data_IF_787268500346
#
_entry.id   IF_787268500346
#
_cell.length_a   1.000
_cell.length_b   1.000
_cell.length_c   1.000
_cell.angle_alpha   90.00
_cell.angle_beta   90.00
_cell.angle_gamma   90.00
#
_symmetry.space_group_name_H-M   'P 1'
#
loop_
_entity.id
_entity.type
_entity.pdbx_description
1 polymer ?
#
# COMPACT_ATOMS: atom_id res chain seq x y z
N UNK A 1 2.04 22.97 26.05
CA UNK A 1 1.59 24.32 26.04
C UNK A 1 1.85 24.07 24.18
N UNK A 2 1.18 24.69 23.32
CA UNK A 2 1.52 24.52 21.93
C UNK A 2 1.73 25.87 21.61
N UNK A 3 2.65 25.84 20.40
CA UNK A 3 3.98 26.82 20.08
C UNK A 3 2.90 27.62 19.56
N UNK A 4 3.33 29.38 19.45
CA UNK A 4 2.95 30.12 18.37
C UNK A 4 2.75 29.64 16.98
N UNK A 5 1.62 29.93 16.25
CA UNK A 5 2.20 29.33 14.81
C UNK A 5 2.42 30.33 14.25
N UNK A 6 2.68 31.46 14.43
CA UNK A 6 3.79 32.83 13.53
C UNK A 6 5.04 32.25 14.11
N UNK A 7 5.33 31.83 15.34
CA UNK A 7 7.07 31.16 15.63
C UNK A 7 7.29 29.73 14.36
N UNK A 8 6.05 29.14 14.73
CA UNK A 8 6.77 28.24 13.48
C UNK A 8 6.83 28.59 12.35
N UNK A 9 5.96 29.23 11.82
CA UNK A 9 6.03 29.60 10.20
C UNK A 9 7.50 30.56 10.36
N UNK A 10 7.54 31.63 11.40
CA UNK A 10 9.01 31.83 11.29
C UNK A 10 10.51 31.07 10.58
N UNK A 11 10.14 30.18 12.16
CA UNK A 11 10.80 28.97 11.97
C UNK A 11 10.85 28.22 10.53
N UNK A 12 9.99 27.81 10.09
CA UNK A 12 10.15 27.07 8.79
C UNK A 12 10.60 27.99 7.40
N UNK A 13 10.05 29.14 7.77
CA UNK A 13 11.29 30.19 6.61
C UNK A 13 12.59 29.99 6.59
N UNK A 14 13.13 30.31 8.01
CA UNK A 14 14.17 30.35 8.67
C UNK A 14 15.57 28.82 7.85
N UNK A 15 14.62 27.99 8.21
CA UNK A 15 15.18 26.67 8.08
C UNK A 15 15.09 26.39 6.42
N UNK A 16 14.12 26.46 6.06
CA UNK A 16 13.49 26.36 4.46
C UNK A 16 14.67 27.05 3.59
N UNK A 17 15.11 28.33 3.94
CA UNK A 17 15.64 29.36 3.48
C UNK A 17 16.96 29.61 3.84
N UNK A 18 17.65 28.65 4.39
CA UNK A 18 19.07 28.90 5.67
C UNK A 18 19.58 29.95 5.85
N UNK A 19 18.62 31.06 6.14
CA UNK A 19 18.64 32.61 6.24
C UNK A 19 17.59 33.20 6.60
N UNK A 20 18.33 33.85 8.45
CA UNK A 20 17.16 35.10 8.82
C UNK A 20 16.71 36.13 7.95
N UNK A 21 17.75 37.11 7.07
CA UNK A 21 17.40 37.92 6.46
C UNK A 21 16.52 37.67 5.36
N UNK A 22 16.68 36.55 4.49
CA UNK A 22 15.46 36.05 3.51
C UNK A 22 14.32 35.81 3.89
N UNK A 23 14.10 35.00 5.19
CA UNK A 23 13.20 34.94 5.77
C UNK A 23 12.25 35.94 6.36
N UNK A 24 12.90 37.32 6.71
CA UNK A 24 12.88 38.46 6.69
C UNK A 24 12.13 38.75 5.77
N UNK A 25 12.20 39.31 4.51
CA UNK A 25 12.01 39.63 3.44
C UNK A 25 10.61 38.76 2.80
N UNK A 26 11.03 37.39 2.70
CA UNK A 26 10.02 36.38 2.54
C UNK A 26 8.36 36.92 3.37
N UNK A 27 8.59 37.11 4.72
CA UNK A 27 7.88 37.48 5.80
C UNK A 27 7.24 38.61 6.09
N UNK A 28 7.73 39.64 4.72
CA UNK A 28 7.53 41.20 5.39
C UNK A 28 7.35 41.81 6.49
N UNK A 29 8.81 41.49 6.90
CA UNK A 29 8.87 41.97 8.46
C UNK A 29 10.43 42.04 8.57
N UNK A 30 10.73 43.38 9.66
CA UNK A 30 12.08 43.16 10.02
C UNK A 30 12.82 41.75 9.87
N UNK A 31 14.45 42.30 9.98
CA UNK A 31 15.34 40.83 10.83
C UNK A 31 15.45 41.15 12.08
N UNK A 32 15.47 42.04 12.69
CA UNK A 32 15.32 41.91 14.18
C UNK A 32 14.09 40.98 14.55
N UNK A 33 12.56 41.58 14.28
CA UNK A 33 11.52 41.03 14.69
C UNK A 33 11.68 39.26 14.44
N UNK A 34 12.40 38.77 13.26
CA UNK A 34 12.74 37.02 13.19
C UNK A 34 13.28 36.51 13.84
N UNK A 35 14.30 37.52 14.40
CA UNK A 35 15.40 36.68 15.50
C UNK A 35 14.42 37.17 16.94
N UNK A 36 13.87 37.63 17.09
CA UNK A 36 13.25 37.68 18.21
C UNK A 36 11.91 36.43 18.26
N UNK A 37 11.55 36.40 17.19
CA UNK A 37 10.15 35.24 16.81
C UNK A 37 11.24 33.52 17.08
N UNK A 38 12.14 33.91 16.92
CA UNK A 38 13.08 32.39 16.43
C UNK A 38 13.62 32.53 18.27
N UNK A 39 13.81 33.36 18.91
CA UNK A 39 14.48 33.42 20.30
C UNK A 39 13.35 32.65 21.14
N UNK A 40 12.11 33.57 20.68
CA UNK A 40 10.86 33.00 21.87
C UNK A 40 10.52 31.86 21.70
N UNK A 41 10.39 31.08 20.27
CA UNK A 41 10.42 29.58 20.13
C UNK A 41 11.24 28.90 20.32
N UNK A 42 12.74 29.05 20.49
CA UNK A 42 13.74 28.09 21.23
C UNK A 42 13.35 28.21 22.87
N UNK A 43 13.07 29.82 23.37
CA UNK A 43 12.84 29.37 24.94
C UNK A 43 11.59 28.48 25.10
N UNK A 44 10.31 28.46 24.28
CA UNK A 44 9.03 27.88 24.43
C UNK A 44 9.60 26.53 24.23
N UNK A 45 10.46 25.91 23.26
CA UNK A 45 10.56 24.54 23.40
C UNK A 45 11.94 24.16 24.09
N UNK A 46 12.41 24.97 25.12
CA UNK A 46 14.13 24.42 26.00
C UNK A 46 15.09 24.53 24.99
N UNK A 47 14.99 24.44 23.36
CA UNK A 47 16.24 23.79 22.50
C UNK A 47 16.43 24.94 21.98
N UNK A 48 17.40 24.72 21.44
CA UNK A 48 18.14 25.79 20.27
C UNK A 48 18.30 25.13 19.57
N UNK A 49 17.62 26.06 18.25
CA UNK A 49 17.01 25.70 16.79
C UNK A 49 18.08 26.00 15.85
N UNK A 50 18.58 26.68 15.85
CA UNK A 50 19.85 27.34 15.33
C UNK A 50 21.32 27.68 16.29
N UNK A 51 22.39 27.22 15.16
CA UNK A 51 24.08 27.85 15.86
C UNK A 51 24.61 28.70 14.54
N UNK A 52 25.14 29.63 14.83
CA UNK A 52 26.45 30.04 14.23
C UNK A 52 27.87 29.75 14.00
N UNK A 53 28.04 28.88 12.62
CA UNK A 53 29.14 28.58 12.62
C UNK A 53 29.82 29.54 11.44
N UNK A 54 31.29 29.84 11.76
CA UNK A 54 31.78 31.19 10.76
C UNK A 54 31.41 31.65 9.39
N UNK A 55 30.26 32.43 10.39
CA UNK A 55 29.05 33.39 9.82
C UNK A 55 27.94 32.65 8.97
N UNK A 56 27.71 31.34 8.82
CA UNK A 56 26.86 30.55 8.46
C UNK A 56 25.97 30.02 9.44
N UNK A 57 24.43 30.34 9.08
CA UNK A 57 23.41 29.90 10.22
C UNK A 57 23.12 28.02 9.57
N UNK A 58 23.27 27.25 11.09
CA UNK A 58 23.37 25.81 10.97
C UNK A 58 22.05 25.43 11.48
N UNK A 59 21.51 24.45 11.33
CA UNK A 59 20.42 23.55 11.62
C UNK A 59 20.73 22.80 13.16
N UNK A 60 20.19 22.49 14.27
CA UNK A 60 20.80 21.75 14.98
C UNK A 60 19.50 20.02 14.92
N UNK A 61 20.16 19.26 15.25
CA UNK A 61 19.22 18.30 15.33
C UNK A 61 17.84 17.93 16.22
N UNK A 62 18.06 19.13 16.64
CA UNK A 62 15.81 19.57 17.34
C UNK A 62 15.51 20.60 16.17
N UNK A 63 16.23 21.04 15.49
CA UNK A 63 15.72 21.66 14.20
C UNK A 63 15.43 21.06 13.23
N UNK A 64 16.00 19.96 13.04
CA UNK A 64 15.99 19.35 11.84
C UNK A 64 14.55 18.16 12.42
N UNK A 65 14.24 17.70 13.80
CA UNK A 65 13.33 17.13 14.19
C UNK A 65 12.14 17.87 14.05
N UNK A 66 11.85 19.24 14.40
CA UNK A 66 10.70 20.15 14.43
C UNK A 66 10.35 20.44 13.06
N UNK A 67 11.70 20.70 12.26
CA UNK A 67 11.00 21.02 10.80
C UNK A 67 10.26 20.01 10.17
N UNK A 68 10.74 17.99 10.63
CA UNK A 68 10.04 16.98 9.90
C UNK A 68 8.57 17.31 10.25
N UNK A 69 8.14 17.90 11.32
CA UNK A 69 6.71 18.02 12.16
C UNK A 69 5.80 19.41 11.51
N UNK A 70 6.85 20.43 10.92
CA UNK A 70 5.81 20.93 11.10
C UNK A 70 6.08 21.71 8.89
N UNK A 71 6.73 20.84 8.57
CA UNK A 71 6.92 20.77 7.04
C UNK A 71 5.47 20.24 6.65
N UNK A 72 5.12 18.89 7.02
CA UNK A 72 3.61 18.36 6.67
C UNK A 72 2.32 19.50 6.95
N UNK A 73 2.69 19.65 8.11
CA UNK A 73 1.40 20.84 8.78
C UNK A 73 1.50 22.19 7.50
N UNK A 74 2.41 22.42 7.56
CA UNK A 74 2.70 23.91 6.29
C UNK A 74 1.85 23.73 4.74
N UNK A 75 2.48 21.88 4.08
CA UNK A 75 2.35 21.89 3.03
C UNK A 75 0.56 21.39 3.10
N UNK A 76 -0.02 20.74 3.66
CA UNK A 76 -1.58 20.50 4.11
C UNK A 76 -2.19 21.86 4.13
N UNK A 77 -1.61 22.73 4.83
CA UNK A 77 -2.60 24.04 4.66
C UNK A 77 -2.39 24.71 4.07
N UNK A 78 -1.46 24.92 3.06
CA UNK A 78 -1.10 25.62 1.76
C UNK A 78 -2.19 24.98 0.54
N UNK A 79 -1.91 23.56 0.68
CA UNK A 79 -3.00 22.62 0.10
C UNK A 79 -4.46 23.31 -0.01
N UNK A 80 -4.55 23.25 1.28
CA UNK A 80 -6.07 23.20 1.55
C UNK A 80 -6.39 24.65 1.33
N UNK A 81 -5.85 25.25 1.82
CA UNK A 81 -6.02 27.24 1.48
C UNK A 81 -5.78 27.45 -0.44
N UNK A 82 -4.94 26.46 -1.04
CA UNK A 82 -5.36 26.52 -2.62
C UNK A 82 -6.33 26.20 -3.15
N UNK A 83 -7.11 24.42 -2.35
CA UNK A 83 -8.30 24.19 -2.56
C UNK A 83 -9.54 25.07 -1.89
N UNK A 84 -9.44 26.08 -0.84
CA UNK A 84 -10.27 27.23 -0.75
C UNK A 84 -10.41 28.51 -1.68
N UNK A 85 -9.15 28.51 -1.96
CA UNK A 85 -8.97 29.93 -3.01
C UNK A 85 -9.84 29.55 -4.84
N UNK A 86 -9.71 28.08 -4.86
CA UNK A 86 -10.15 27.81 -5.95
C UNK A 86 -11.59 26.98 -6.18
N UNK A 87 -12.37 27.61 -6.45
CA UNK A 87 -13.59 26.61 -6.80
C UNK A 87 -12.94 25.50 -8.31
N UNK A 88 -12.40 24.06 -7.14
CA UNK A 88 -11.94 23.45 -7.80
C UNK A 88 -13.27 22.63 -8.84
N UNK A 89 -13.48 23.08 -9.97
CA UNK A 89 -14.15 22.64 -11.01
C UNK A 89 -13.15 21.37 -11.40
N UNK A 90 -12.11 20.84 -10.87
CA UNK A 90 -11.34 19.34 -11.91
C UNK A 90 -10.46 19.30 -10.82
N UNK A 91 -10.32 17.98 -10.68
CA UNK A 91 -9.23 17.47 -9.98
C UNK A 91 -7.85 17.44 -10.25
N UNK A 92 -7.31 18.02 -9.10
CA UNK A 92 -6.01 18.57 -9.40
C UNK A 92 -5.28 18.67 -7.75
N UNK A 93 -3.59 18.79 -7.69
CA UNK A 93 -2.97 18.26 -6.60
C UNK A 93 -2.55 17.00 -6.65
N UNK A 94 -2.03 16.95 -5.28
CA UNK A 94 -1.07 15.46 -4.69
C UNK A 94 -1.96 14.42 -4.23
N UNK A 95 -2.28 13.17 -4.65
CA UNK A 95 -3.03 11.75 -4.10
C UNK A 95 -1.76 10.96 -4.00
N UNK A 96 -2.23 11.04 -2.57
CA UNK A 96 -0.98 10.12 -2.07
C UNK A 96 -1.94 8.66 -1.74
N UNK A 97 -1.60 7.29 -1.96
CA UNK A 97 -1.98 6.10 -2.02
C UNK A 97 -1.41 4.98 -1.26
N UNK A 98 -1.70 4.07 -0.80
CA UNK A 98 -1.60 3.16 -0.18
C UNK A 98 -2.08 1.48 -0.87
N UNK A 99 -1.00 0.93 -0.44
CA UNK A 99 -1.68 -0.37 -1.84
C UNK A 99 -0.69 -1.27 -0.95
N UNK A 100 -1.43 -2.88 -1.45
CA UNK A 100 -0.54 -4.03 -1.14
C UNK A 100 0.73 -3.85 -2.60
N UNK A 101 1.60 -4.30 -2.01
CA UNK A 101 2.83 -3.99 -2.78
C UNK A 101 2.89 -4.50 -4.69
N UNK A 102 1.94 -5.99 -4.31
CA UNK A 102 1.80 -6.87 -6.01
C UNK A 102 0.48 -6.01 -6.46
N UNK A 103 -0.47 -5.89 -5.77
CA UNK A 103 -1.25 -5.00 -6.25
C UNK A 103 -0.86 -3.50 -6.92
N UNK A 104 -0.12 -2.76 -6.27
CA UNK A 104 -0.24 -1.92 -6.57
C UNK A 104 0.60 -1.60 -7.09
N UNK A 105 1.63 -2.22 -7.69
CA UNK A 105 2.50 -2.33 -8.87
C UNK A 105 2.21 -2.24 -9.88
N UNK A 106 1.32 -3.55 -9.96
CA UNK A 106 1.14 -4.02 -11.35
C UNK A 106 -0.45 -3.13 -11.37
N UNK A 107 -0.84 -2.48 -10.96
CA UNK A 107 -2.65 -1.61 -11.59
C UNK A 107 -2.70 -0.01 -11.18
N UNK A 108 -2.37 0.50 -10.09
CA UNK A 108 -2.09 1.54 -9.87
C UNK A 108 -1.15 2.76 -10.77
N UNK A 109 -0.32 1.98 -11.33
CA UNK A 109 0.59 2.92 -12.47
C UNK A 109 -0.37 3.34 -13.54
N UNK A 110 -0.63 1.89 -14.27
CA UNK A 110 -1.98 1.77 -15.14
C UNK A 110 -2.79 3.29 -15.24
N UNK A 111 -3.79 2.63 -13.70
CA UNK A 111 -4.58 3.68 -13.85
C UNK A 111 -4.35 4.90 -13.52
N UNK A 112 -3.83 5.89 -13.22
CA UNK A 112 -3.18 6.68 -12.82
C UNK A 112 -2.59 7.07 -14.38
N UNK A 113 -2.04 6.48 -15.09
CA UNK A 113 -1.38 7.05 -16.28
C UNK A 113 -3.09 7.03 -17.16
N UNK A 114 -4.01 6.52 -16.80
CA UNK A 114 -5.40 6.71 -17.80
C UNK A 114 -6.26 8.11 -17.03
N UNK A 115 -5.40 8.07 -15.94
CA UNK A 115 -6.37 9.51 -14.95
C UNK A 115 -5.90 10.24 -15.38
N UNK A 116 -4.70 10.32 -15.47
CA UNK A 116 -3.54 11.82 -15.72
C UNK A 116 -3.72 12.49 -17.44
N UNK A 117 -4.31 11.46 -18.06
CA UNK A 117 -4.61 12.05 -19.46
C UNK A 117 -5.87 12.90 -19.71
N UNK A 118 -6.46 12.19 -18.62
CA UNK A 118 -8.25 13.72 -18.52
C UNK A 118 -7.62 14.89 -17.41
N UNK A 119 -7.02 14.46 -16.64
CA UNK A 119 -6.57 15.81 -15.61
C UNK A 119 -5.11 16.03 -15.39
N UNK A 120 -4.76 16.24 -15.67
CA UNK A 120 -3.01 16.53 -16.13
C UNK A 120 -1.83 16.65 -14.91
N UNK A 121 -3.25 18.04 -13.75
CA UNK A 121 -2.45 18.53 -12.57
C UNK A 121 -2.15 17.54 -11.72
N UNK A 122 -3.02 16.56 -11.78
CA UNK A 122 -2.74 15.51 -10.30
C UNK A 122 -1.48 15.02 -10.53
N UNK A 123 -0.69 14.86 -9.31
CA UNK A 123 0.14 14.06 -9.14
C UNK A 123 -0.05 12.82 -7.83
N UNK A 124 0.73 11.89 -8.20
CA UNK A 124 0.25 11.12 -7.53
C UNK A 124 1.75 9.96 -6.56
N UNK A 125 1.60 9.86 -5.22
CA UNK A 125 2.59 9.09 -4.25
C UNK A 125 2.04 8.12 -4.01
N UNK A 126 3.18 7.08 -4.12
CA UNK A 126 2.07 5.78 -4.05
C UNK A 126 3.27 5.21 -2.86
N UNK A 127 2.52 4.58 -1.79
CA UNK A 127 3.12 3.49 -0.88
C UNK A 127 3.04 2.51 -0.64
N UNK A 128 3.76 1.22 -0.86
CA UNK A 128 3.29 -0.42 -1.24
C UNK A 128 3.97 -0.70 0.15
N UNK A 129 2.82 -1.22 0.69
CA UNK A 129 3.41 -2.25 2.15
C UNK A 129 2.02 -2.96 2.69
N UNK A 130 2.59 -3.98 3.85
CA UNK A 130 1.30 -4.41 4.26
C UNK A 130 0.36 -4.41 5.13
N UNK A 131 -0.91 -4.59 4.88
CA UNK A 131 -2.21 -3.89 5.73
C UNK A 131 -1.95 -2.89 6.77
N UNK A 132 -1.29 -3.69 8.03
CA UNK A 132 -0.71 -2.62 9.08
C UNK A 132 -0.36 -1.47 8.73
N UNK A 133 0.93 -1.43 8.18
CA UNK A 133 1.65 -0.23 8.05
C UNK A 133 0.40 1.00 7.41
N UNK A 134 -0.15 0.31 6.26
CA UNK A 134 -0.86 1.05 5.60
C UNK A 134 -2.01 1.85 6.32
N UNK A 135 -2.98 0.73 7.08
CA UNK A 135 -3.51 1.50 7.84
C UNK A 135 -3.00 2.42 8.92
N UNK A 136 -1.62 2.27 9.50
CA UNK A 136 -1.09 3.65 10.34
C UNK A 136 -0.76 4.59 9.72
N UNK A 137 -0.13 4.73 8.38
CA UNK A 137 -0.17 5.52 7.58
C UNK A 137 -1.68 6.34 7.07
N UNK A 138 -2.45 5.53 7.25
CA UNK A 138 -4.13 6.22 6.63
C UNK A 138 -4.45 7.15 8.05
N UNK A 139 -4.44 6.60 9.17
CA UNK A 139 -4.42 7.18 10.66
C UNK A 139 -3.73 7.99 10.45
N UNK A 140 -2.27 8.42 10.35
CA UNK A 140 -1.14 9.86 10.14
C UNK A 140 -1.63 10.88 9.48
N UNK A 141 -2.81 10.54 8.28
CA UNK A 141 -2.75 11.50 7.51
C UNK A 141 -1.69 11.42 6.38
N UNK A 142 -0.43 10.35 6.51
CA UNK A 142 0.44 10.41 5.15
C UNK A 142 -0.25 9.70 4.29
N UNK A 143 -1.22 9.10 3.69
CA UNK A 143 -1.96 8.64 2.45
C UNK A 143 -3.57 9.35 3.05
N UNK A 144 -3.61 9.47 1.58
CA UNK A 144 -4.79 9.75 1.77
C UNK A 144 -6.04 9.00 1.74
N UNK A 145 -5.93 8.10 0.95
CA UNK A 145 -6.46 6.53 1.33
C UNK A 145 -5.48 5.19 1.02
N UNK A 146 -6.12 3.80 1.31
CA UNK A 146 -5.49 2.61 1.28
C UNK A 146 -5.85 1.59 0.39
N UNK A 147 -5.69 0.93 -0.41
CA UNK A 147 -5.92 -0.16 -1.13
C UNK A 147 -5.62 -1.34 0.19
N UNK A 148 -6.20 -2.11 1.07
CA UNK A 148 -5.61 -3.28 1.50
C UNK A 148 -5.93 -4.85 1.88
N UNK A 149 -5.30 -5.63 1.44
CA UNK A 149 -5.66 -6.94 1.43
C UNK A 149 -6.43 -7.03 2.94
N UNK A 150 -7.79 -7.69 2.50
CA UNK A 150 -8.58 -8.01 3.92
C UNK A 150 -8.90 -9.69 3.68
N UNK A 151 -7.78 -10.30 4.07
CA UNK A 151 -7.97 -12.16 4.40
C UNK A 151 -8.97 -11.96 5.50
N UNK A 152 -10.19 -12.59 5.33
CA UNK A 152 -11.32 -12.69 6.02
C UNK A 152 -11.91 -14.16 6.43
N UNK A 153 -11.29 -14.40 8.08
CA UNK A 153 -11.48 -14.85 8.78
C UNK A 153 -12.31 -14.03 9.70
N UNK A 154 -14.00 -13.48 9.43
CA UNK A 154 -14.54 -12.55 10.74
C UNK A 154 -13.68 -11.84 11.96
N UNK A 155 -13.31 -10.30 11.58
CA UNK A 155 -13.56 -9.82 12.29
C UNK A 155 -11.84 -9.36 13.03
N UNK A 156 -10.95 -9.78 12.66
CA UNK A 156 -9.79 -9.37 13.64
C UNK A 156 -9.10 -8.64 13.17
N UNK A 157 -8.85 -8.50 12.28
CA UNK A 157 -7.83 -7.38 11.94
C UNK A 157 -7.67 -5.65 11.60
N UNK A 158 -8.47 -5.51 12.53
CA UNK A 158 -9.03 -3.79 13.01
C UNK A 158 -8.91 -3.61 14.68
N UNK A 159 -8.17 -3.46 15.28
CA UNK A 159 -8.24 -3.27 16.94
C UNK A 159 -9.38 -1.88 16.77
N UNK A 160 -9.51 -1.15 15.61
CA UNK A 160 -10.42 0.30 15.72
C UNK A 160 -11.45 0.19 14.83
N UNK A 161 -12.08 -0.95 13.81
CA UNK A 161 -12.87 -0.71 13.37
C UNK A 161 -13.96 0.10 12.59
N UNK A 162 -14.24 1.05 13.79
CA UNK A 162 -14.68 2.49 13.83
C UNK A 162 -14.40 3.35 13.11
N UNK A 163 -12.76 3.52 13.28
CA UNK A 163 -12.02 4.53 12.58
C UNK A 163 -12.23 4.39 11.06
N UNK A 164 -12.19 3.15 10.31
CA UNK A 164 -12.22 3.27 9.08
C UNK A 164 -13.64 2.74 8.03
N UNK A 165 -13.52 3.13 7.02
CA UNK A 165 -14.89 2.87 6.22
C UNK A 165 -14.05 1.84 5.00
N UNK A 166 -14.82 0.62 4.94
CA UNK A 166 -14.13 -0.46 4.54
C UNK A 166 -15.40 -0.55 3.12
N UNK A 167 -14.67 -0.88 2.04
CA UNK A 167 -15.45 -0.84 0.32
C UNK A 167 -14.32 -2.29 -0.24
N UNK A 168 -15.25 -3.09 -0.19
CA UNK A 168 -14.39 -4.60 -0.70
C UNK A 168 -14.66 -4.53 -2.41
N UNK A 169 -13.29 -4.29 -3.63
CA UNK A 169 -13.62 -3.74 -4.45
C UNK A 169 -13.07 -4.97 -5.35
N UNK A 170 -12.40 -5.73 -5.28
CA UNK A 170 -11.97 -7.04 -5.78
C UNK A 170 -11.81 -8.50 -4.92
N UNK A 171 -12.63 -9.63 -5.54
CA UNK A 171 -12.19 -10.87 -4.81
C UNK A 171 -10.79 -11.51 -5.34
N UNK A 172 -9.73 -11.80 -4.29
CA UNK A 172 -8.66 -12.53 -4.87
C UNK A 172 -8.78 -14.34 -4.37
N UNK A 173 -8.34 -15.13 -5.43
CA UNK A 173 -8.45 -16.77 -4.86
C UNK A 173 -7.28 -16.74 -4.60
N UNK A 174 -6.80 -17.08 -3.10
CA UNK A 174 -5.61 -18.13 -2.91
C UNK A 174 -5.59 -19.54 -2.61
N UNK A 175 -4.63 -19.71 -3.70
CA UNK A 175 -4.06 -20.85 -4.10
C UNK A 175 -2.75 -21.59 -3.70
N UNK A 176 -2.89 -23.18 -4.01
CA UNK A 176 -1.93 -23.44 -3.43
C UNK A 176 -0.98 -24.38 -4.38
N UNK A 177 0.21 -23.56 -5.39
CA UNK A 177 0.88 -23.93 -6.22
C UNK A 177 2.28 -24.63 -6.96
N UNK A 178 2.36 -24.85 -7.68
CA UNK A 178 3.77 -25.55 -7.92
C UNK A 178 4.06 -25.62 -9.58
N UNK A 179 5.32 -26.04 -9.72
CA UNK A 179 5.23 -25.94 -11.36
C UNK A 179 4.88 -27.41 -11.49
N UNK A 180 4.65 -27.46 -12.95
CA UNK A 180 3.85 -28.76 -13.80
C UNK A 180 4.80 -29.77 -13.61
N UNK A 181 5.92 -29.67 -13.43
CA UNK A 181 6.91 -30.69 -13.97
C UNK A 181 7.03 -31.45 -11.85
N UNK A 182 7.22 -29.98 -11.31
CA UNK A 182 7.23 -30.60 -9.97
C UNK A 182 5.81 -31.64 -9.39
N UNK A 183 4.40 -30.76 -9.68
CA UNK A 183 3.13 -31.43 -10.01
C UNK A 183 3.23 -32.90 -10.45
N UNK A 184 3.78 -33.15 -11.33
CA UNK A 184 3.85 -34.88 -11.97
C UNK A 184 4.97 -35.82 -10.87
N UNK A 185 5.54 -35.05 -10.76
CA UNK A 185 6.69 -36.21 -10.10
C UNK A 185 6.36 -36.20 -8.58
N UNK A 186 6.03 -35.11 -8.00
CA UNK A 186 5.91 -35.11 -6.16
C UNK A 186 4.17 -35.62 -5.70
N UNK A 187 3.53 -35.03 -6.51
CA UNK A 187 1.91 -34.48 -6.26
C UNK A 187 1.29 -36.05 -6.96
N UNK A 188 1.53 -35.84 -8.07
CA UNK A 188 0.65 -36.85 -9.20
C UNK A 188 -0.49 -37.96 -8.97
N UNK A 189 -1.58 -36.31 -8.74
CA UNK A 189 -2.86 -36.33 -8.29
C UNK A 189 -3.47 -37.06 -6.79
N UNK A 190 -2.37 -37.21 -6.00
CA UNK A 190 -2.54 -37.33 -4.49
C UNK A 190 -2.79 -36.04 -4.16
N UNK A 191 -3.86 -35.48 -3.97
CA UNK A 191 -3.81 -34.36 -3.65
C UNK A 191 -4.41 -34.48 -1.45
N UNK A 192 -4.38 -35.58 -0.88
CA UNK A 192 -4.33 -35.99 0.27
C UNK A 192 -3.50 -34.90 1.49
N UNK A 193 -4.43 -34.74 2.44
CA UNK A 193 -3.34 -33.96 3.70
C UNK A 193 -1.83 -34.82 3.89
N UNK A 194 -1.96 -35.93 3.94
CA UNK A 194 -0.46 -36.83 4.51
C UNK A 194 0.44 -36.99 3.18
N UNK A 195 0.09 -36.39 1.86
CA UNK A 195 0.93 -36.15 0.80
C UNK A 195 1.22 -34.88 0.79
N UNK A 196 0.56 -33.88 1.00
CA UNK A 196 1.21 -32.54 0.74
C UNK A 196 2.05 -32.40 2.01
N UNK A 197 1.76 -32.74 3.03
CA UNK A 197 2.78 -32.51 4.25
C UNK A 197 3.88 -32.56 3.86
N UNK A 198 4.21 -33.79 3.60
CA UNK A 198 5.83 -34.33 3.42
C UNK A 198 6.26 -33.78 2.30
N UNK A 199 5.53 -32.65 1.32
CA UNK A 199 6.48 -32.04 0.24
C UNK A 199 7.19 -31.07 0.71
N UNK A 200 8.27 -30.61 -0.08
CA UNK A 200 8.86 -29.22 -0.20
C UNK A 200 7.82 -27.82 -0.10
N UNK A 201 8.41 -26.59 0.37
CA UNK A 201 7.71 -25.74 0.37
C UNK A 201 8.61 -24.25 0.22
N UNK A 202 7.99 -23.32 -0.61
CA UNK A 202 8.84 -21.63 -0.38
C UNK A 202 7.17 -21.67 0.25
N UNK A 203 7.65 -20.52 1.25
CA UNK A 203 6.92 -19.62 1.70
C UNK A 203 7.09 -18.10 2.23
N UNK A 204 6.40 -17.50 2.08
CA UNK A 204 6.55 -15.83 2.35
C UNK A 204 7.37 -15.69 3.95
N UNK A 205 7.53 -14.63 4.35
CA UNK A 205 8.52 -14.64 5.40
C UNK A 205 7.57 -14.73 6.91
N UNK A 206 8.60 -15.63 7.26
CA UNK A 206 8.11 -15.69 9.30
C UNK A 206 6.66 -16.36 9.74
N UNK A 207 5.83 -16.62 8.54
CA UNK A 207 4.39 -16.83 8.62
C UNK A 207 3.75 -17.70 8.27
N UNK A 208 4.29 -19.18 9.23
CA UNK A 208 3.01 -20.46 8.78
C UNK A 208 1.46 -20.37 8.55
N UNK A 209 1.28 -18.85 9.26
CA UNK A 209 -0.25 -18.80 9.94
C UNK A 209 -1.13 -19.11 8.53
N UNK A 210 -0.39 -18.35 7.21
CA UNK A 210 -1.35 -18.71 5.67
C UNK A 210 -1.22 -20.04 5.49
N UNK A 211 -0.52 -20.63 5.50
CA UNK A 211 -0.11 -21.95 5.09
C UNK A 211 -0.88 -22.55 6.01
N UNK A 212 -1.07 -22.76 7.23
CA UNK A 212 -2.06 -23.41 8.11
C UNK A 212 -3.25 -23.14 8.38
N UNK A 213 -3.50 -21.63 7.43
CA UNK A 213 -4.94 -21.55 7.30
C UNK A 213 -5.53 -22.27 5.94
N UNK A 214 -4.83 -22.06 5.23
CA UNK A 214 -4.70 -23.20 3.91
C UNK A 214 -5.30 -24.26 4.19
N UNK A 215 -4.51 -25.33 5.16
CA UNK A 215 -4.05 -26.57 5.22
C UNK A 215 -6.00 -27.06 6.03
N UNK A 216 -5.95 -25.73 7.44
CA UNK A 216 -7.75 -25.54 7.97
C UNK A 216 -8.45 -25.68 7.08
N UNK A 217 -8.17 -24.71 6.12
CA UNK A 217 -9.87 -24.50 5.41
C UNK A 217 -10.14 -25.93 4.53
N UNK A 218 -8.79 -26.39 3.94
CA UNK A 218 -8.88 -27.45 2.93
C UNK A 218 -8.80 -29.16 3.79
N UNK A 219 -8.69 -29.37 4.77
CA UNK A 219 -8.52 -30.42 5.81
C UNK A 219 -8.76 -30.16 6.93
N UNK A 220 -9.13 -29.55 7.21
CA UNK A 220 -9.71 -29.14 8.98
C UNK A 220 -8.82 -29.56 9.93
N UNK A 221 -6.99 -29.66 9.53
CA UNK A 221 -6.02 -29.70 9.91
C UNK A 221 -4.92 -28.74 9.66
N UNK A 222 -4.10 -28.88 10.90
CA UNK A 222 -3.00 -28.04 10.83
C UNK A 222 -1.55 -28.86 10.43
N UNK A 223 -0.69 -28.43 9.51
CA UNK A 223 0.72 -29.08 9.46
C UNK A 223 1.44 -28.01 10.11
N UNK A 224 1.65 -29.02 11.38
CA UNK A 224 2.77 -28.51 12.43
C UNK A 224 4.04 -28.71 12.50
N UNK A 225 4.17 -29.01 10.99
CA UNK A 225 5.86 -28.95 10.58
C UNK A 225 5.87 -29.71 8.89
N UNK A 226 6.12 -28.09 8.28
CA UNK A 226 6.48 -28.31 7.23
C UNK A 226 8.15 -28.20 6.52
N UNK A 227 8.29 -28.94 5.20
CA UNK A 227 9.63 -28.80 4.71
C UNK A 227 9.96 -27.44 4.04
N UNK A 228 10.26 -26.45 4.70
CA UNK A 228 10.14 -25.09 3.84
C UNK A 228 11.56 -25.04 3.42
N UNK A 229 12.08 -25.21 2.31
CA UNK A 229 13.04 -25.35 1.84
C UNK A 229 14.04 -23.97 1.11
N UNK A 230 12.76 -22.67 0.57
CA UNK A 230 13.12 -21.23 0.76
C UNK A 230 12.14 -20.43 1.52
N UNK A 231 12.15 -19.76 2.24
CA UNK A 231 12.16 -18.59 2.82
C UNK A 231 11.88 -16.62 2.64
N UNK A 232 11.43 -16.04 1.81
CA UNK A 232 11.45 -14.75 1.38
C UNK A 232 10.30 -13.86 1.53
N UNK A 233 10.70 -12.74 1.72
CA UNK A 233 9.68 -11.58 1.86
C UNK A 233 9.20 -10.57 0.31
N UNK A 234 9.86 -11.35 -0.67
CA UNK A 234 9.51 -10.99 -1.92
C UNK A 234 8.37 -11.90 -3.06
N UNK A 235 7.54 -11.09 -2.51
CA UNK A 235 6.27 -12.40 -3.85
C UNK A 235 6.54 -13.10 -4.91
N UNK A 236 7.57 -11.86 -6.23
CA UNK A 236 7.99 -12.31 -7.18
C UNK A 236 9.15 -13.33 -6.58
N UNK A 237 9.95 -13.54 -5.62
CA UNK A 237 10.90 -14.46 -5.20
C UNK A 237 10.35 -15.96 -5.12
N UNK A 238 9.13 -15.66 -4.22
CA UNK A 238 8.29 -16.62 -4.37
C UNK A 238 7.72 -17.52 -5.23
N UNK A 239 7.24 -16.63 -6.17
CA UNK A 239 6.77 -16.92 -7.56
C UNK A 239 7.73 -17.90 -8.22
N UNK A 240 9.25 -17.18 -8.29
CA UNK A 240 10.01 -17.76 -8.61
C UNK A 240 10.62 -18.93 -8.13
N UNK A 241 10.58 -19.15 -6.95
CA UNK A 241 10.56 -20.46 -6.26
C UNK A 241 9.65 -21.39 -6.76
N UNK A 242 8.07 -21.33 -7.14
CA UNK A 242 7.58 -21.76 -7.53
C UNK A 242 7.37 -22.37 -8.58
N UNK A 243 7.76 -21.55 -9.45
CA UNK A 243 8.12 -21.62 -11.46
C UNK A 243 9.43 -22.73 -11.25
N UNK A 244 10.62 -22.54 -10.55
CA UNK A 244 11.40 -23.10 -10.51
C UNK A 244 11.00 -24.59 -10.13
N UNK A 245 10.59 -25.13 -9.52
CA UNK A 245 9.97 -26.32 -8.73
C UNK A 245 10.57 -26.35 -7.76
N UNK A 246 11.15 -25.39 -7.04
CA UNK A 246 11.62 -25.75 -5.67
C UNK A 246 10.53 -26.16 -4.46
N UNK A 247 9.15 -26.42 -4.76
CA UNK A 247 8.18 -26.79 -3.66
C UNK A 247 6.98 -26.07 -4.02
N UNK A 248 5.83 -26.48 -3.22
CA UNK A 248 4.93 -26.09 -3.12
C UNK A 248 4.50 -24.47 -2.55
N UNK A 249 4.06 -23.45 -2.70
CA UNK A 249 4.12 -22.04 -2.28
C UNK A 249 2.52 -21.84 -2.44
N UNK A 250 2.32 -21.04 -1.54
CA UNK A 250 0.79 -19.88 -1.44
C UNK A 250 0.95 -19.02 -2.12
N UNK A 251 -0.24 -18.37 -3.69
CA UNK A 251 -0.07 -16.81 -3.71
C UNK A 251 -1.61 -16.66 -4.27
N UNK A 252 -1.85 -15.71 -4.50
CA UNK A 252 -2.86 -14.95 -5.42
C UNK A 252 -2.97 -15.45 -6.46
N UNK A 253 -4.29 -15.82 -7.17
CA UNK A 253 -4.11 -17.04 -8.31
C UNK A 253 -3.96 -15.47 -9.19
N UNK A 254 -4.18 -14.45 -9.63
CA UNK A 254 -3.93 -12.84 -10.50
C UNK A 254 -2.58 -12.92 -10.66
N UNK A 255 -1.75 -13.40 -9.76
CA UNK A 255 -0.33 -12.62 -9.74
C UNK A 255 0.58 -13.94 -10.78
N UNK A 256 -0.06 -14.64 -10.83
CA UNK A 256 0.40 -16.02 -11.71
C UNK A 256 -0.72 -16.74 -12.61
N UNK A 257 -1.65 -15.24 -12.76
CA UNK A 257 -2.34 -15.84 -14.08
C UNK A 257 -2.19 -15.93 -15.55
N UNK A 258 -0.95 -15.78 -15.68
CA UNK A 258 -0.18 -15.96 -17.19
C UNK A 258 0.48 -17.53 -17.32
N UNK A 259 0.87 -17.57 -15.99
CA UNK A 259 1.70 -18.84 -15.88
C UNK A 259 0.68 -20.11 -15.90
N UNK A 260 -0.85 -19.72 -15.48
CA UNK A 260 -1.99 -20.80 -14.99
C UNK A 260 -1.96 -21.18 -16.37
N UNK A 261 -2.52 -20.13 -17.37
CA UNK A 261 -3.02 -20.47 -18.60
C UNK A 261 -2.26 -21.59 -19.35
N UNK A 262 -0.87 -20.83 -19.38
CA UNK A 262 0.29 -21.22 -20.26
C UNK A 262 0.72 -23.00 -18.97
N UNK A 263 -0.08 -23.24 -18.70
CA UNK A 263 0.51 -24.71 -17.71
C UNK A 263 1.55 -24.90 -16.88
N UNK A 264 2.23 -23.59 -16.99
CA UNK A 264 3.80 -23.20 -16.55
C UNK A 264 3.80 -23.79 -14.38
N UNK A 265 2.77 -23.55 -14.46
CA UNK A 265 1.94 -23.37 -13.07
C UNK A 265 0.95 -24.17 -12.76
N UNK A 266 0.41 -25.19 -12.12
CA UNK A 266 -0.51 -25.51 -11.70
C UNK A 266 -0.98 -25.49 -10.15
N UNK A 267 -2.14 -25.72 -9.84
CA UNK A 267 -2.98 -26.04 -8.95
C UNK A 267 -2.73 -26.87 -8.20
N UNK A 268 -2.82 -26.94 -6.64
CA UNK A 268 -3.05 -28.20 -5.90
C UNK A 268 -4.84 -27.85 -5.80
N UNK A 269 -5.65 -28.66 -6.22
CA UNK A 269 -7.04 -28.81 -6.03
C UNK A 269 -7.69 -29.95 -5.26
N UNK A 270 -8.17 -29.27 -4.02
CA UNK A 270 -9.12 -30.31 -3.53
C UNK A 270 -10.22 -30.18 -3.49
N UNK A 271 -11.02 -31.07 -2.59
CA UNK A 271 -12.54 -31.16 -2.42
C UNK A 271 -13.14 -29.85 -2.32
N UNK A 272 -12.55 -29.02 -1.81
CA UNK A 272 -13.18 -27.49 -1.26
C UNK A 272 -12.44 -26.37 -2.34
N UNK A 273 -13.30 -25.82 -2.08
CA UNK A 273 -13.00 -24.44 -3.02
C UNK A 273 -12.37 -23.83 -2.15
N UNK A 274 -11.16 -22.58 -2.95
CA UNK A 274 -10.36 -21.82 -2.51
C UNK A 274 -10.79 -20.87 -1.27
N UNK A 275 -10.02 -20.44 -0.60
CA UNK A 275 -10.39 -18.99 0.43
C UNK A 275 -10.34 -17.98 -0.40
N UNK A 276 -11.22 -17.16 -0.05
CA UNK A 276 -10.98 -15.60 -1.31
C UNK A 276 -10.35 -14.84 0.07
N UNK A 277 -9.60 -13.87 -0.86
CA UNK A 277 -9.05 -12.76 -0.09
C UNK A 277 -9.96 -11.48 -0.79
N UNK A 278 -9.95 -10.30 0.16
CA UNK A 278 -10.24 -8.93 -0.78
C UNK A 278 -9.41 -7.97 -0.91
N UNK A 279 -9.00 -7.21 -2.14
CA UNK A 279 -8.91 -5.96 -2.05
C UNK A 279 -9.87 -4.73 -1.99
N UNK A 280 -10.13 -4.20 -0.71
CA UNK A 280 -10.47 -2.97 -0.12
C UNK A 280 -10.29 -1.66 -0.33
N UNK A 281 -11.22 -1.08 -0.59
CA UNK A 281 -10.39 0.66 -0.36
C UNK A 281 -11.25 0.46 1.43
N UNK A 282 -10.09 1.28 1.73
CA UNK A 282 -10.43 1.74 2.78
C UNK A 282 -9.93 3.23 3.52
N UNK A 283 -10.95 4.45 3.85
CA UNK A 283 -10.59 5.84 3.73
C UNK A 283 -11.01 5.54 5.38
N UNK A 284 -10.47 7.12 6.28
CA UNK A 284 -10.95 7.62 7.51
C UNK A 284 -12.78 7.60 7.72
N UNK A 285 -13.24 6.80 8.56
CA UNK A 285 -14.86 7.20 8.53
C UNK A 285 -15.21 8.43 8.38
N UNK A 286 -14.63 9.51 9.65
CA UNK A 286 -15.32 10.56 9.23
C UNK A 286 -14.20 11.97 8.08
N UNK A 287 -13.07 11.34 7.07
CA UNK A 287 -13.04 12.24 6.08
C UNK A 287 -14.18 12.46 5.71
N UNK A 288 -13.76 13.91 4.85
CA UNK A 288 -14.80 14.30 3.52
C UNK A 288 -13.63 14.31 2.64
N UNK A 289 -13.89 13.34 1.78
CA UNK A 289 -12.51 12.95 0.57
C UNK A 289 -12.88 14.04 -0.29
N UNK A 290 -11.86 14.75 -0.72
CA UNK A 290 -11.66 15.75 -2.06
C UNK A 290 -12.33 15.26 -3.03
N UNK A 291 -12.29 16.49 -3.84
CA UNK A 291 -12.88 16.18 -5.44
C UNK A 291 -11.92 15.27 -6.20
N UNK A 292 -10.48 15.15 -5.70
CA UNK A 292 -9.69 14.19 -6.25
C UNK A 292 -9.82 13.00 -6.13
N UNK A 293 -9.92 12.57 -5.02
CA UNK A 293 -9.83 11.67 -4.34
C UNK A 293 -11.31 10.65 -4.89
N UNK A 294 -12.34 11.73 -4.58
CA UNK A 294 -13.85 10.93 -5.27
C UNK A 294 -13.49 10.29 -6.75
N UNK A 295 -13.01 11.53 -7.36
CA UNK A 295 -12.78 11.46 -8.75
C UNK A 295 -12.14 10.17 -9.31
N UNK A 296 -11.04 10.08 -8.60
CA UNK A 296 -9.98 8.84 -8.81
C UNK A 296 -10.58 7.63 -8.22
N UNK A 297 -11.06 7.25 -7.31
CA UNK A 297 -11.68 6.09 -6.23
C UNK A 297 -12.61 5.85 -7.40
N UNK A 298 -13.77 6.49 -8.48
CA UNK A 298 -14.56 6.71 -9.54
C UNK A 298 -13.79 6.08 -10.98
N UNK A 299 -12.98 6.77 -10.89
CA UNK A 299 -12.01 5.70 -11.79
C UNK A 299 -11.27 4.96 -11.69
N UNK A 300 -10.73 4.43 -10.55
CA UNK A 300 -10.37 3.19 -10.23
C UNK A 300 -11.24 2.26 -10.32
N UNK A 301 -12.02 2.12 -9.88
CA UNK A 301 -13.22 1.45 -9.85
C UNK A 301 -13.71 0.80 -11.30
N UNK A 302 -13.92 2.09 -12.23
CA UNK A 302 -14.00 1.85 -13.61
C UNK A 302 -13.23 1.24 -14.30
N UNK A 303 -11.87 1.87 -14.21
CA UNK A 303 -10.69 1.51 -15.36
C UNK A 303 -10.73 -0.12 -14.55
N UNK A 304 -11.00 -0.44 -13.51
CA UNK A 304 -10.65 -1.81 -12.90
C UNK A 304 -11.18 -3.10 -13.98
N UNK A 305 -13.08 -2.40 -14.56
CA UNK A 305 -13.76 -3.18 -15.35
C UNK A 305 -13.62 -3.28 -16.74
N UNK A 306 -12.79 -1.67 -16.91
CA UNK A 306 -13.14 -2.01 -18.87
C UNK A 306 -11.69 -2.39 -19.32
N UNK A 307 -10.44 -1.90 -18.14
CA UNK A 307 -9.25 -2.57 -18.30
C UNK A 307 -8.76 -4.18 -18.46
N UNK A 308 -10.33 -5.10 -18.36
CA UNK A 308 -9.93 -6.64 -17.99
C UNK A 308 -9.18 -6.95 -16.56
N UNK A 309 -8.52 -5.93 -15.99
CA UNK A 309 -8.06 -6.02 -14.58
C UNK A 309 -8.86 -7.13 -14.27
N UNK A 310 -10.04 -6.77 -14.00
CA UNK A 310 -10.74 -7.86 -13.34
C UNK A 310 -11.23 -9.88 -14.18
N UNK A 311 -10.40 -9.66 -15.36
CA UNK A 311 -10.68 -10.95 -15.85
C UNK A 311 -9.32 -11.91 -15.18
N UNK A 312 -8.17 -11.06 -14.66
CA UNK A 312 -7.36 -11.59 -13.99
C UNK A 312 -7.53 -12.18 -12.52
N UNK A 313 -8.72 -11.74 -12.44
CA UNK A 313 -9.64 -12.57 -10.91
C UNK A 313 -10.50 -13.36 -11.38
N UNK A 314 -10.61 -14.38 -12.09
CA UNK A 314 -11.26 -15.29 -12.07
C UNK A 314 -12.41 -15.60 -10.76
N UNK A 315 -13.33 -15.73 -10.81
CA UNK A 315 -14.35 -16.29 -9.83
C UNK A 315 -14.15 -17.44 -9.34
N UNK A 316 -13.45 -18.09 -9.70
CA UNK A 316 -13.04 -20.13 -10.00
C UNK A 316 -11.87 -20.24 -10.99
N UNK A 317 -10.80 -20.90 -11.19
CA UNK A 317 -9.99 -21.36 -11.54
C UNK A 317 -10.59 -22.37 -12.98
N UNK A 318 -11.76 -22.66 -12.46
CA UNK A 318 -12.83 -23.41 -13.58
C UNK A 318 -13.36 -22.71 -14.52
N UNK A 319 -13.40 -21.57 -14.18
CA UNK A 319 -13.91 -20.55 -15.84
C UNK A 319 -12.78 -19.78 -16.20
N UNK A 320 -11.31 -20.64 -16.42
CA UNK A 320 -10.34 -20.44 -17.47
C UNK A 320 -10.38 -21.24 -17.78
N UNK A 321 -10.70 -23.02 -17.72
CA UNK A 321 -10.92 -23.93 -18.86
C UNK A 321 -11.70 -23.90 -19.81
N UNK A 322 -13.30 -23.12 -19.20
CA UNK A 322 -14.32 -23.31 -20.54
C UNK A 322 -14.01 -21.78 -21.27
N UNK A 323 -13.00 -21.34 -21.23
CA UNK A 323 -12.64 -20.27 -22.22
C UNK A 323 -11.74 -20.49 -23.35
N UNK A 324 -10.91 -21.39 -23.12
CA UNK A 324 -10.27 -22.40 -24.22
C UNK A 324 -11.23 -23.04 -25.26
N UNK A 325 -11.81 -23.40 -24.98
CA UNK A 325 -12.90 -23.60 -26.21
C UNK A 325 -13.40 -22.85 -26.78
N UNK A 326 -13.99 -21.71 -26.35
CA UNK A 326 -14.38 -20.41 -27.15
C UNK A 326 -13.48 -19.33 -28.45
N UNK A 327 -12.47 -19.58 -28.25
CA UNK A 327 -10.89 -19.04 -29.12
C UNK A 327 -10.71 -19.71 -30.08
N UNK A 328 -11.18 -20.69 -30.83
CA UNK A 328 -10.93 -21.64 -31.78
C UNK A 328 -12.04 -21.67 -32.56
N UNK A 329 -12.20 -20.73 -33.29
CA UNK A 329 -13.66 -20.46 -34.21
C UNK A 329 -13.26 -19.11 -34.92
#
# INVERSE_FOLDING_TARGET
>A
MFPDFNRLKVFYYIYSLNSIVAAAKVLHISQPAVSQQLQKLESEIQATLFVRLHKKLVPTDAAKRLFSLVQPFVDSLQTGMDSIRQPVDRPAGLLRIGAPREFGKEYLPLLSHSFRKIYPEVKFTFSFDETAPLLTMLREGDIDFALVDVFMPKGQFLETPHLFSIEPLVAEELILACSHGYYQKEIDRDHSFANLVTKEFVNDEDDMAILNHWFRHHFSKVANKLNVVMTTNSHEALISGIRLGMGLGLTSAHLVFGELRDGVIVTVETTKKNSMSWISLVQLQDKVPTLTERTFITHLKKGMQETNILQKFPRRLSDLTDRSEELDV
#
